data_IF_913043569082
#
_entry.id   IF_913043569082
#
_cell.length_a   1.000
_cell.length_b   1.000
_cell.length_c   1.000
_cell.angle_alpha   90.00
_cell.angle_beta   90.00
_cell.angle_gamma   90.00
#
_symmetry.space_group_name_H-M   'P 1'
#
loop_
_entity.id
_entity.type
_entity.pdbx_description
1 polymer ?
#
# COMPACT_ATOMS: atom_id res chain seq x y z
N UNK A 1 -32.25 14.24 11.55
CA UNK A 1 -30.82 14.73 11.13
C UNK A 1 -29.67 15.02 11.75
N UNK A 2 -29.47 14.07 12.97
CA UNK A 2 -28.61 14.66 13.99
C UNK A 2 -27.54 13.46 14.52
N UNK A 3 -27.77 12.12 13.94
CA UNK A 3 -26.98 11.03 14.38
C UNK A 3 -26.11 10.38 12.89
N UNK A 4 -26.38 11.09 11.70
CA UNK A 4 -25.07 11.25 10.55
C UNK A 4 -23.83 11.76 10.64
N UNK A 5 -23.98 12.79 12.15
CA UNK A 5 -22.84 13.36 11.91
C UNK A 5 -22.33 12.57 13.23
N UNK A 6 -22.76 11.62 13.74
CA UNK A 6 -21.77 11.16 14.62
C UNK A 6 -20.90 10.09 14.31
N UNK A 7 -21.35 9.10 13.52
CA UNK A 7 -20.87 7.97 12.58
C UNK A 7 -19.57 8.50 12.01
N UNK A 8 -19.44 10.24 11.21
CA UNK A 8 -18.63 10.49 10.58
C UNK A 8 -17.38 10.98 11.17
N UNK A 9 -17.98 11.54 12.51
CA UNK A 9 -16.99 11.99 13.49
C UNK A 9 -16.15 10.96 13.91
N UNK A 10 -16.70 9.34 14.66
CA UNK A 10 -16.56 8.45 15.02
C UNK A 10 -15.52 7.71 13.99
N UNK A 11 -16.24 8.12 12.19
CA UNK A 11 -14.70 7.45 11.40
C UNK A 11 -13.36 8.21 11.04
N UNK A 12 -13.84 9.77 11.67
CA UNK A 12 -12.30 10.61 11.69
C UNK A 12 -11.71 10.35 12.67
N UNK A 13 -11.97 10.02 14.23
CA UNK A 13 -11.37 9.77 15.45
C UNK A 13 -10.89 8.83 15.51
N UNK A 14 -11.64 8.00 14.39
CA UNK A 14 -10.74 6.01 14.25
C UNK A 14 -9.69 6.16 13.56
N UNK A 15 -9.41 7.11 12.46
CA UNK A 15 -8.76 7.39 10.94
C UNK A 15 -7.06 7.82 12.12
N UNK A 16 -7.62 8.40 12.81
CA UNK A 16 -6.39 9.07 14.23
C UNK A 16 -5.90 8.14 14.85
N UNK A 17 -6.11 6.84 15.08
CA UNK A 17 -5.83 5.74 16.30
C UNK A 17 -4.19 5.55 15.40
N UNK A 18 -3.81 5.63 14.09
CA UNK A 18 -2.74 5.34 13.34
C UNK A 18 -1.83 6.06 13.89
N UNK A 19 -0.55 5.40 14.48
CA UNK A 19 0.02 6.41 14.83
C UNK A 19 0.63 6.73 13.46
N UNK A 20 0.92 8.34 13.37
CA UNK A 20 1.19 9.95 12.84
C UNK A 20 2.65 9.53 12.81
N UNK A 21 3.26 9.50 13.47
CA UNK A 21 4.98 9.57 13.78
C UNK A 21 5.08 8.08 13.09
N UNK A 22 4.49 6.97 13.75
CA UNK A 22 5.41 5.93 12.82
C UNK A 22 4.90 6.31 11.35
N UNK A 23 3.54 5.82 10.93
CA UNK A 23 3.68 6.52 8.94
C UNK A 23 4.84 7.63 8.64
N UNK A 24 5.10 8.10 9.19
CA UNK A 24 5.81 9.44 8.79
C UNK A 24 6.86 8.47 9.16
N UNK A 25 7.80 8.14 9.94
CA UNK A 25 8.94 7.32 10.14
C UNK A 25 9.23 6.45 9.14
N UNK A 26 7.91 5.90 8.81
CA UNK A 26 8.28 4.21 8.05
C UNK A 26 7.93 5.24 7.00
N UNK A 27 7.55 6.07 6.11
CA UNK A 27 7.45 6.35 5.00
C UNK A 27 8.65 6.97 4.44
N UNK A 28 9.60 7.43 5.33
CA UNK A 28 10.82 8.20 5.03
C UNK A 28 11.55 7.00 5.16
N UNK A 29 11.45 5.99 5.75
CA UNK A 29 12.51 4.82 5.20
C UNK A 29 12.36 3.72 4.22
N UNK A 30 10.80 3.73 3.56
CA UNK A 30 10.69 3.28 2.88
C UNK A 30 11.15 4.17 1.21
N UNK A 31 11.55 5.30 1.67
CA UNK A 31 11.64 6.70 0.09
C UNK A 31 13.12 6.38 0.03
N UNK A 32 13.32 6.24 1.33
CA UNK A 32 15.70 5.60 1.30
C UNK A 32 15.58 4.47 1.04
N UNK A 33 15.15 3.37 0.73
CA UNK A 33 14.89 2.35 0.14
C UNK A 33 14.99 2.43 -0.95
N UNK A 34 13.63 2.77 -1.79
CA UNK A 34 13.47 3.27 -3.04
C UNK A 34 14.67 4.04 -3.62
N UNK A 35 15.01 5.25 -2.70
CA UNK A 35 16.27 5.68 -3.55
C UNK A 35 17.56 5.60 -3.27
N UNK A 36 17.66 4.15 -2.94
CA UNK A 36 18.96 3.73 -2.97
C UNK A 36 18.89 2.55 -3.95
N UNK A 37 17.50 1.82 -3.86
CA UNK A 37 17.38 0.60 -4.99
C UNK A 37 17.00 1.22 -6.39
N UNK A 38 16.87 2.29 -6.65
CA UNK A 38 16.89 2.81 -8.27
C UNK A 38 17.81 2.79 -8.93
N UNK A 39 19.06 2.25 -8.66
CA UNK A 39 20.37 1.96 -9.56
C UNK A 39 19.99 0.79 -10.91
N UNK A 40 19.23 -0.09 -10.68
CA UNK A 40 18.85 -1.52 -11.25
C UNK A 40 18.10 -2.23 -12.03
N UNK A 41 16.72 -1.70 -11.79
CA UNK A 41 15.75 -2.06 -12.81
C UNK A 41 14.65 -1.20 -12.74
N UNK A 42 13.86 -0.89 -13.64
CA UNK A 42 13.45 0.24 -13.93
C UNK A 42 11.52 -0.84 -15.02
N UNK A 43 12.01 -1.72 -14.20
CA UNK A 43 10.43 -2.23 -15.44
C UNK A 43 9.14 -1.94 -14.46
N UNK A 44 7.93 -1.63 -14.76
CA UNK A 44 6.93 -1.46 -14.04
C UNK A 44 6.50 -2.76 -13.16
N UNK A 45 6.62 -3.34 -13.06
CA UNK A 45 6.65 -4.81 -12.15
C UNK A 45 7.52 -4.42 -10.99
N UNK A 46 9.14 -4.47 -11.07
CA UNK A 46 9.77 -4.02 -9.78
C UNK A 46 9.73 -2.83 -9.50
N UNK A 47 8.98 -1.48 -10.09
CA UNK A 47 8.53 -0.17 -9.26
C UNK A 47 7.28 -0.54 -8.00
N UNK A 48 6.78 -1.19 -9.29
CA UNK A 48 4.96 -1.61 -8.02
C UNK A 48 5.08 -2.35 -7.36
N UNK A 49 6.20 -3.74 -7.35
CA UNK A 49 6.19 -4.04 -6.12
C UNK A 49 7.02 -3.50 -5.01
N UNK A 50 7.73 -2.86 -5.25
CA UNK A 50 8.73 -1.90 -4.30
C UNK A 50 7.89 -0.65 -3.55
N UNK A 51 7.01 -0.09 -4.29
CA UNK A 51 6.31 0.81 -3.84
C UNK A 51 5.10 0.55 -3.01
N UNK A 52 3.97 -0.61 -3.79
CA UNK A 52 2.92 -1.18 -3.24
C UNK A 52 3.72 -1.82 -1.99
N UNK A 53 4.83 -3.17 -1.83
CA UNK A 53 5.42 -3.62 -0.84
C UNK A 53 5.92 -3.22 0.62
N UNK A 54 6.18 -1.64 0.20
CA UNK A 54 6.60 -0.81 1.25
C UNK A 54 4.97 -0.03 1.48
N UNK A 55 4.17 0.52 1.08
CA UNK A 55 3.05 1.01 1.22
C UNK A 55 2.27 -0.16 2.66
N UNK A 56 2.15 -1.79 1.97
CA UNK A 56 1.46 -2.58 2.67
C UNK A 56 2.64 -2.81 4.38
N UNK A 57 3.97 -2.88 4.36
CA UNK A 57 4.56 -2.75 5.37
C UNK A 57 4.46 -1.46 6.43
N UNK A 58 4.37 -1.02 5.79
CA UNK A 58 3.69 0.49 6.66
C UNK A 58 2.95 0.51 7.27
N UNK A 59 1.98 0.11 6.06
CA UNK A 59 0.06 -0.41 6.98
C UNK A 59 0.10 -0.78 7.72
N UNK A 60 1.21 -2.49 8.11
CA UNK A 60 0.98 -3.74 8.90
C UNK A 60 1.87 -2.94 10.37
N UNK A 61 2.75 -2.27 9.80
CA UNK A 61 3.74 -1.95 11.14
C UNK A 61 3.15 -0.53 12.06
N UNK A 62 2.61 0.07 11.16
CA UNK A 62 1.91 1.34 11.82
C UNK A 62 0.34 0.69 12.10
N UNK A 63 -0.27 -0.05 12.32
CA UNK A 63 -1.66 -0.94 12.32
C UNK A 63 -2.52 0.34 11.71
N UNK A 64 -2.77 0.24 10.71
CA UNK A 64 -3.03 1.54 10.22
C UNK A 64 -4.59 0.82 9.10
N UNK A 65 -5.82 1.48 9.48
CA UNK A 65 -7.08 0.97 9.32
C UNK A 65 -7.02 0.41 7.65
N UNK A 66 -6.14 0.77 6.77
CA UNK A 66 -5.47 0.48 5.54
C UNK A 66 -4.96 -0.70 4.97
N UNK A 67 -4.46 -1.47 6.45
CA UNK A 67 -3.34 -2.55 5.62
C UNK A 67 -4.46 -3.62 4.84
N UNK A 68 -5.75 -4.04 5.29
CA UNK A 68 -6.26 -5.11 4.24
C UNK A 68 -6.50 -4.66 3.39
N UNK A 69 -6.84 -3.33 3.39
CA UNK A 69 -6.59 -3.15 1.27
C UNK A 69 -5.12 -3.20 1.02
N UNK A 70 -4.30 -2.57 1.50
CA UNK A 70 -2.69 -2.48 1.24
C UNK A 70 -2.22 -4.16 1.02
N UNK A 71 -2.63 -4.98 1.83
CA UNK A 71 -2.54 -6.39 1.52
C UNK A 71 -3.07 -6.99 0.29
N UNK A 72 -4.31 -6.45 -0.03
CA UNK A 72 -4.91 -6.86 -1.68
C UNK A 72 -4.42 -6.62 -2.57
N UNK A 73 -4.00 -5.02 -2.66
CA UNK A 73 -3.10 -4.57 -3.60
C UNK A 73 -2.17 -4.69 -3.75
N UNK A 74 -0.93 -5.18 -2.82
CA UNK A 74 -0.12 -6.15 -3.08
C UNK A 74 -0.41 -7.23 -3.68
N UNK A 75 -1.22 -8.05 -3.34
CA UNK A 75 -1.46 -9.48 -3.68
C UNK A 75 -2.34 -9.45 -5.34
N UNK A 76 -2.46 -8.46 -6.30
CA UNK A 76 -3.11 -8.05 -6.71
C UNK A 76 -1.73 -7.93 -7.76
N UNK A 77 -1.19 -6.73 -7.31
CA UNK A 77 0.65 -6.39 -7.77
C UNK A 77 1.37 -7.31 -8.39
N UNK A 78 1.14 -8.48 -7.32
CA UNK A 78 2.01 -9.77 -7.30
C UNK A 78 1.35 -10.52 -8.47
N UNK A 79 0.13 -11.06 -8.48
CA UNK A 79 -0.56 -11.65 -9.77
C UNK A 79 -0.20 -11.04 -11.14
N UNK A 80 -0.52 -9.47 -11.29
CA UNK A 80 0.08 -9.03 -12.35
C UNK A 80 1.18 -9.13 -12.95
N UNK A 81 2.14 -9.23 -12.26
CA UNK A 81 3.67 -9.25 -12.35
C UNK A 81 3.96 -10.65 -12.18
N UNK A 82 3.46 -11.52 -12.06
CA UNK A 82 3.53 -13.12 -12.29
C UNK A 82 3.23 -13.79 -13.79
N UNK A 83 4.02 -14.02 -14.10
CA UNK A 83 4.10 -14.90 -15.40
C UNK A 83 2.92 -15.99 -15.96
N UNK A 84 2.00 -16.03 -16.06
CA UNK A 84 1.12 -17.02 -16.01
C UNK A 84 0.48 -16.88 -15.42
N UNK A 85 0.30 -16.08 -14.72
CA UNK A 85 -1.12 -15.47 -13.76
C UNK A 85 -1.85 -15.19 -14.34
N UNK A 86 -3.60 -15.63 -13.76
CA UNK A 86 -4.95 -15.01 -14.56
C UNK A 86 -4.99 -13.85 -14.94
N UNK A 87 -4.45 -12.95 -14.05
CA UNK A 87 -4.30 -11.25 -13.97
C UNK A 87 -3.68 -11.09 -15.21
N UNK A 88 -2.33 -11.73 -15.14
CA UNK A 88 -0.93 -11.07 -16.46
C UNK A 88 -1.77 -11.74 -17.57
N UNK A 89 -2.25 -12.86 -17.53
CA UNK A 89 -2.66 -13.41 -18.97
C UNK A 89 -3.82 -11.90 -19.39
N UNK A 90 -4.67 -11.92 -18.35
CA UNK A 90 -6.22 -10.75 -18.71
C UNK A 90 -5.58 -9.17 -19.33
N UNK A 91 -4.20 -8.91 -18.40
CA UNK A 91 -3.94 -7.69 -19.89
C UNK A 91 -3.00 -7.61 -20.78
N UNK A 92 -2.18 -9.03 -20.83
CA UNK A 92 -1.94 -9.00 -22.40
C UNK A 92 -2.64 -9.75 -23.74
N UNK A 93 -4.08 -10.00 -23.14
CA UNK A 93 -5.34 -10.03 -24.45
C UNK A 93 -5.95 -8.83 -24.47
N UNK A 94 -5.22 -7.56 -24.50
CA UNK A 94 -5.95 -6.33 -24.59
C UNK A 94 -5.63 -5.57 -26.19
#
# INVERSE_FOLDING_TARGET
MKWLAFFAFGALCGLANGDTQCFTERSLECNRQLQNEFLFDFSFCSLQKRLIGCLTKLAIDCDLKFKSLAEKVDSIVEEICTEGSKLHEGILIK
#
